data_IF_754458935753
#
_entry.id   IF_754458935753
#
_cell.length_a   1.000
_cell.length_b   1.000
_cell.length_c   1.000
_cell.angle_alpha   90.00
_cell.angle_beta   90.00
_cell.angle_gamma   90.00
#
_symmetry.space_group_name_H-M   'P 1'
#
loop_
_entity.id
_entity.type
_entity.pdbx_description
1 polymer ?
#
# COMPACT_ATOMS: atom_id res chain seq x y z
N UNK A 1 15.95 11.29 -37.90
CA UNK A 1 17.44 10.52 -37.36
C UNK A 1 16.53 9.92 -35.98
N UNK A 2 16.42 8.78 -35.66
CA UNK A 2 15.63 8.25 -34.50
C UNK A 2 16.52 7.70 -33.57
N UNK A 3 17.84 8.67 -33.54
CA UNK A 3 19.14 8.38 -32.35
C UNK A 3 18.52 7.98 -31.24
N UNK A 4 18.18 9.13 -30.26
CA UNK A 4 17.76 9.11 -29.15
C UNK A 4 16.71 7.85 -28.82
N UNK A 5 15.61 6.82 -29.75
CA UNK A 5 14.88 5.97 -29.54
C UNK A 5 15.55 4.90 -29.22
N UNK A 6 16.64 4.78 -30.20
CA UNK A 6 17.48 3.88 -30.74
C UNK A 6 18.50 3.57 -29.52
N UNK A 7 19.02 4.43 -28.95
CA UNK A 7 19.96 4.49 -28.00
C UNK A 7 19.46 4.31 -26.35
N UNK A 8 18.79 4.79 -26.65
CA UNK A 8 18.28 4.49 -25.06
C UNK A 8 16.79 3.50 -25.09
N UNK A 9 16.64 2.36 -25.66
CA UNK A 9 15.92 1.18 -26.02
C UNK A 9 16.79 0.50 -24.98
N UNK A 10 15.79 -0.37 -24.41
CA UNK A 10 16.99 -1.11 -23.09
C UNK A 10 17.16 -2.70 -24.33
N UNK A 11 18.44 -3.24 -23.95
CA UNK A 11 19.01 -4.41 -24.74
C UNK A 11 17.39 -5.59 -24.27
N UNK A 12 16.86 -6.17 -25.50
CA UNK A 12 15.79 -7.35 -25.60
C UNK A 12 16.76 -8.25 -24.63
N UNK A 13 16.06 -8.33 -23.31
CA UNK A 13 16.49 -9.48 -22.69
C UNK A 13 15.62 -10.88 -23.24
N UNK A 14 16.97 -11.76 -23.17
CA UNK A 14 16.49 -13.02 -23.67
C UNK A 14 15.04 -13.40 -22.96
N UNK A 15 13.94 -14.21 -24.10
CA UNK A 15 13.15 -14.60 -23.22
C UNK A 15 13.36 -16.16 -22.95
N UNK A 16 15.01 -16.35 -21.95
CA UNK A 16 14.67 -17.72 -21.54
C UNK A 16 14.12 -18.39 -20.43
N UNK A 17 13.14 -19.07 -21.20
CA UNK A 17 12.32 -19.81 -20.46
C UNK A 17 11.04 -18.91 -19.95
N UNK A 18 9.88 -18.73 -20.79
CA UNK A 18 8.48 -19.07 -20.89
C UNK A 18 8.79 -20.67 -20.89
N UNK A 19 8.67 -21.38 -20.20
CA UNK A 19 8.99 -22.90 -20.08
C UNK A 19 7.01 -22.71 -19.79
N UNK A 20 6.16 -24.06 -20.70
CA UNK A 20 5.17 -23.66 -19.80
C UNK A 20 5.08 -23.99 -18.89
N UNK A 21 4.63 -23.27 -17.59
CA UNK A 21 4.50 -23.73 -16.53
C UNK A 21 3.60 -24.91 -16.61
N UNK A 22 4.41 -25.90 -16.49
CA UNK A 22 3.47 -27.04 -16.50
C UNK A 22 2.59 -26.86 -14.93
N UNK A 23 1.12 -26.67 -14.59
CA UNK A 23 0.72 -25.91 -13.86
C UNK A 23 0.51 -27.22 -12.97
N UNK A 24 1.96 -27.46 -12.02
CA UNK A 24 2.17 -27.84 -11.02
C UNK A 24 1.20 -26.85 -10.17
N UNK A 25 0.27 -27.29 -9.06
CA UNK A 25 -0.88 -26.83 -8.62
C UNK A 25 0.08 -25.60 -7.93
N UNK A 26 -0.24 -24.60 -7.72
CA UNK A 26 0.37 -23.56 -6.92
C UNK A 26 0.43 -23.63 -6.02
N UNK A 27 1.46 -24.35 -5.02
CA UNK A 27 1.03 -24.72 -3.77
C UNK A 27 0.31 -22.94 -3.00
N UNK A 28 -0.65 -23.36 -2.44
CA UNK A 28 -1.50 -22.51 -2.25
C UNK A 28 -1.74 -22.09 -1.10
N UNK A 29 -0.43 -20.95 -0.56
CA UNK A 29 0.01 -20.47 0.16
C UNK A 29 -1.63 -19.69 0.78
N UNK A 30 -2.35 -20.18 2.11
CA UNK A 30 -3.11 -19.23 2.41
C UNK A 30 -2.62 -18.53 3.37
N UNK A 31 -2.85 -17.05 3.36
CA UNK A 31 -2.52 -16.28 4.37
C UNK A 31 -3.80 -15.88 5.39
N UNK A 32 -3.67 -14.91 6.14
CA UNK A 32 -4.98 -14.81 7.22
C UNK A 32 -5.10 -13.05 7.11
N UNK A 33 -5.81 -13.08 7.26
CA UNK A 33 -6.36 -11.41 7.65
C UNK A 33 -5.48 -10.60 8.47
N UNK A 34 -5.00 -9.43 9.13
CA UNK A 34 -4.68 -9.32 9.69
C UNK A 34 -5.36 -8.76 11.08
N UNK A 35 -6.45 -8.25 10.88
CA UNK A 35 -7.58 -8.09 11.56
C UNK A 35 -9.12 -8.98 12.02
N UNK A 36 -9.52 -10.01 11.17
CA UNK A 36 -10.73 -10.75 11.49
C UNK A 36 -9.62 -12.20 11.23
N UNK A 37 -8.62 -12.30 10.88
CA UNK A 37 -8.23 -14.02 10.39
C UNK A 37 -8.63 -14.90 9.55
N UNK A 38 -9.85 -14.38 8.78
CA UNK A 38 -10.02 -14.99 7.31
C UNK A 38 -9.03 -15.22 6.53
N UNK A 39 -8.51 -16.60 6.22
CA UNK A 39 -7.50 -17.14 5.35
C UNK A 39 -7.89 -17.28 4.01
N UNK A 40 -7.10 -16.83 3.05
CA UNK A 40 -7.22 -16.50 1.61
C UNK A 40 -5.70 -16.76 0.68
N UNK A 41 -6.36 -16.38 -0.63
CA UNK A 41 -4.87 -15.90 -1.42
C UNK A 41 -4.07 -15.06 -1.21
N UNK A 42 -2.49 -14.50 -1.30
CA UNK A 42 -2.25 -13.37 -1.35
C UNK A 42 -2.48 -12.33 -2.20
N UNK A 43 -3.35 -12.37 -2.92
CA UNK A 43 -4.40 -11.72 -4.14
C UNK A 43 -5.48 -11.34 -3.72
N UNK A 44 -5.84 -12.13 -2.32
CA UNK A 44 -7.26 -11.28 -1.70
C UNK A 44 -7.39 -10.71 -0.62
N UNK A 45 -5.71 -10.51 -0.14
CA UNK A 45 -5.74 -9.54 0.79
C UNK A 45 -4.60 -8.81 0.38
N UNK A 46 -5.00 -7.50 0.07
CA UNK A 46 -4.39 -6.44 -0.60
C UNK A 46 -4.23 -5.77 0.81
N UNK A 47 -2.87 -5.28 1.41
CA UNK A 47 -2.82 -4.55 2.12
C UNK A 47 -2.46 -5.56 4.04
N UNK A 48 -2.58 -7.12 3.38
CA UNK A 48 -2.98 -7.66 4.44
C UNK A 48 -4.70 -8.11 5.23
N UNK A 49 -5.34 -7.42 4.26
CA UNK A 49 -6.63 -7.12 4.72
C UNK A 49 -7.49 -7.65 3.67
N UNK A 50 -8.84 -8.92 4.14
CA UNK A 50 -9.62 -8.95 3.01
C UNK A 50 -10.46 -8.03 3.12
N UNK A 51 -11.36 -7.85 1.54
CA UNK A 51 -12.31 -7.26 1.37
C UNK A 51 -12.93 -5.97 2.53
N UNK A 52 -13.76 -7.20 3.02
CA UNK A 52 -14.50 -6.24 4.12
C UNK A 52 -14.16 -5.39 5.02
N UNK A 53 -13.07 -6.11 5.63
CA UNK A 53 -12.03 -5.18 6.65
C UNK A 53 -11.35 -4.14 5.99
N UNK A 54 -11.24 -4.03 4.78
CA UNK A 54 -10.37 -2.81 4.37
C UNK A 54 -11.45 -2.37 3.78
N UNK A 55 -12.97 -2.24 3.42
CA UNK A 55 -13.55 -1.27 3.16
C UNK A 55 -14.08 -0.64 4.74
N UNK A 56 -14.48 -1.10 5.54
CA UNK A 56 -14.37 -0.72 7.54
C UNK A 56 -13.23 -0.19 7.66
N UNK A 57 -12.31 -0.29 7.17
CA UNK A 57 -11.31 0.29 7.46
C UNK A 57 -10.45 1.52 6.62
N UNK A 58 -11.64 1.98 5.68
CA UNK A 58 -11.33 3.32 4.92
C UNK A 58 -11.52 4.44 5.26
N UNK A 59 -9.84 5.28 4.70
CA UNK A 59 -10.18 6.57 5.69
C UNK A 59 -10.74 6.94 5.18
N UNK A 60 -12.06 7.74 5.67
CA UNK A 60 -13.35 8.90 5.59
C UNK A 60 -14.62 7.87 5.43
N UNK A 61 -14.85 6.34 6.08
CA UNK A 61 -16.41 5.80 6.81
C UNK A 61 -16.44 6.48 7.76
N UNK A 62 -15.60 6.46 8.28
CA UNK A 62 -16.18 6.96 9.63
C UNK A 62 -15.77 7.97 10.55
N UNK A 63 -14.55 8.85 9.69
CA UNK A 63 -14.11 9.81 10.46
C UNK A 63 -14.64 10.69 10.33
N UNK A 64 -15.45 11.61 11.41
CA UNK A 64 -16.32 12.47 12.04
C UNK A 64 -15.39 13.68 11.17
N UNK A 65 -15.36 14.86 10.55
CA UNK A 65 -14.86 15.85 10.02
C UNK A 65 -14.19 16.38 11.41
N UNK A 66 -12.72 16.47 12.31
CA UNK A 66 -12.53 17.05 13.04
C UNK A 66 -13.08 18.49 12.95
N UNK A 67 -13.77 18.83 14.11
CA UNK A 67 -14.22 19.98 14.42
C UNK A 67 -13.36 21.04 14.12
N UNK A 68 -13.53 22.42 13.55
CA UNK A 68 -12.69 23.54 13.16
C UNK A 68 -12.05 23.71 14.11
N UNK A 69 -12.84 23.66 15.38
CA UNK A 69 -11.69 24.38 16.63
C UNK A 69 -11.05 23.26 17.38
N UNK A 70 -10.99 21.67 17.57
CA UNK A 70 -10.38 20.73 17.44
C UNK A 70 -8.90 20.63 16.80
N UNK A 71 -9.63 20.89 15.24
CA UNK A 71 -8.07 21.14 14.10
C UNK A 71 -7.07 22.70 14.60
N UNK A 72 -8.18 23.77 15.12
CA UNK A 72 -7.06 24.69 15.71
C UNK A 72 -6.26 24.58 16.78
N UNK A 73 -6.98 23.78 18.06
CA UNK A 73 -5.98 23.36 18.99
C UNK A 73 -5.09 22.20 18.96
N UNK A 74 -5.15 21.13 18.23
CA UNK A 74 -4.32 20.50 17.46
C UNK A 74 -3.10 21.12 16.74
N UNK A 75 -3.13 22.37 15.75
CA UNK A 75 -2.49 22.85 15.41
C UNK A 75 -1.50 23.58 16.20
N UNK A 76 -2.13 24.79 16.98
CA UNK A 76 -1.37 25.57 18.57
C UNK A 76 -0.55 24.25 19.29
N UNK A 77 -1.02 23.70 19.74
CA UNK A 77 0.03 22.25 20.50
C UNK A 77 1.22 22.13 19.63
N UNK A 78 0.86 21.75 18.25
CA UNK A 78 2.03 21.23 17.10
C UNK A 78 3.14 22.00 16.95
N UNK A 79 2.54 23.60 16.86
CA UNK A 79 3.42 24.82 17.17
C UNK A 79 4.44 25.15 18.16
N UNK A 80 3.78 24.68 19.11
CA UNK A 80 4.42 24.62 20.41
C UNK A 80 5.53 23.65 21.02
N UNK A 81 4.80 22.35 20.37
CA UNK A 81 6.02 21.38 20.38
C UNK A 81 7.24 21.59 19.69
N UNK A 82 6.95 22.29 18.60
CA UNK A 82 7.60 22.43 17.70
C UNK A 82 8.95 23.45 18.07
N UNK A 83 8.17 24.71 18.58
CA UNK A 83 9.34 25.74 18.98
C UNK A 83 10.10 25.47 20.26
N UNK A 84 9.32 24.14 20.88
CA UNK A 84 10.17 23.67 22.14
C UNK A 84 11.56 22.87 21.37
N UNK A 85 11.40 21.98 20.72
CA UNK A 85 12.31 21.11 19.79
C UNK A 85 12.98 22.60 19.14
N UNK A 86 12.93 23.23 18.67
CA UNK A 86 13.55 24.03 17.85
C UNK A 86 15.09 24.53 18.57
N UNK A 87 14.45 25.09 20.20
CA UNK A 87 15.55 25.89 20.84
C UNK A 87 16.22 24.99 21.51
N UNK A 88 16.87 23.55 21.52
CA UNK A 88 17.62 22.14 21.74
C UNK A 88 18.80 22.35 21.13
#
# INVERSE_FOLDING_TARGET
MRRRLTDKIPPRLPTENARPVTATSPRRILIECTDCGRPGPPEALPDGLCHPCRTDHRPGADVDPVHPAEAADIKARMTNLRDLLRSV
#
